data_IF_294076309287
#
_entry.id   IF_294076309287
#
_cell.length_a   1.000
_cell.length_b   1.000
_cell.length_c   1.000
_cell.angle_alpha   90.00
_cell.angle_beta   90.00
_cell.angle_gamma   90.00
#
_symmetry.space_group_name_H-M   'P 1'
#
loop_
_entity.id
_entity.type
_entity.pdbx_description
1 polymer ?
#
# COMPACT_ATOMS: atom_id res chain seq x y z
N UNK A 1 -12.73 14.46 7.62
CA UNK A 1 -13.45 13.55 7.59
C UNK A 1 -13.07 12.67 6.26
N UNK A 2 -13.57 13.20 4.94
CA UNK A 2 -13.29 12.63 3.77
C UNK A 2 -11.69 12.31 3.07
N UNK A 3 -11.30 13.04 3.24
CA UNK A 3 -9.61 13.10 2.96
C UNK A 3 -9.31 12.41 3.50
N UNK A 4 -8.89 11.81 4.95
CA UNK A 4 -8.59 10.83 5.67
C UNK A 4 -8.89 9.57 4.93
N UNK A 5 -10.10 9.34 4.89
CA UNK A 5 -10.50 7.98 3.71
C UNK A 5 -9.93 7.86 2.79
N UNK A 6 -10.20 8.56 2.40
CA UNK A 6 -9.19 8.91 0.86
C UNK A 6 -7.86 8.25 0.82
N UNK A 7 -7.02 8.98 1.49
CA UNK A 7 -5.98 8.59 1.67
C UNK A 7 -5.65 7.32 2.89
N UNK A 8 -6.19 6.68 3.34
CA UNK A 8 -6.33 5.31 4.06
C UNK A 8 -7.05 4.10 2.97
N UNK A 9 -7.45 4.72 1.51
CA UNK A 9 -7.80 3.98 0.46
C UNK A 9 -6.77 4.04 -0.33
N UNK A 10 -6.22 4.93 -0.60
CA UNK A 10 -5.55 4.88 -1.45
C UNK A 10 -3.79 4.65 -1.13
N UNK A 11 -3.38 4.44 0.30
CA UNK A 11 -2.44 4.05 0.71
C UNK A 11 -2.78 1.94 1.04
N UNK A 12 -3.95 1.65 0.92
CA UNK A 12 -4.62 0.40 1.02
C UNK A 12 -4.08 -0.15 -0.58
N UNK A 13 -4.63 0.50 -1.58
CA UNK A 13 -4.42 0.34 -3.01
C UNK A 13 -2.69 0.13 -3.21
N UNK A 14 -2.43 1.12 -3.01
CA UNK A 14 -0.56 1.51 -2.92
C UNK A 14 0.15 0.27 -2.62
N UNK A 15 0.05 -0.08 -1.39
CA UNK A 15 0.70 -1.39 -0.39
C UNK A 15 0.22 -2.67 -1.65
N UNK A 16 -0.75 -2.82 -1.80
CA UNK A 16 -1.04 -3.93 -2.66
C UNK A 16 -0.44 -4.42 -3.58
N UNK A 17 -0.52 -2.85 -4.34
CA UNK A 17 0.72 -2.71 -5.88
C UNK A 17 1.97 -2.96 -5.79
N UNK A 18 2.46 -2.61 -4.67
CA UNK A 18 3.71 -2.70 -4.44
C UNK A 18 4.25 -4.15 -4.12
N UNK A 19 3.40 -4.70 -3.10
CA UNK A 19 3.48 -6.04 -2.92
C UNK A 19 3.38 -7.09 -4.33
N UNK A 20 2.55 -6.39 -5.50
CA UNK A 20 2.84 -7.37 -6.37
C UNK A 20 3.74 -6.76 -7.45
N UNK A 21 4.22 -5.65 -7.72
CA UNK A 21 5.31 -5.27 -8.55
C UNK A 21 6.89 -6.06 -7.59
N UNK A 22 6.48 -5.68 -6.01
CA UNK A 22 8.42 -6.84 -5.99
C UNK A 22 7.80 -8.49 -5.65
N UNK A 23 6.52 -8.90 -6.08
CA UNK A 23 6.50 -10.35 -6.25
C UNK A 23 6.62 -11.00 -7.69
N UNK A 24 6.14 -9.63 -8.74
CA UNK A 24 7.07 -9.87 -10.02
C UNK A 24 8.21 -9.96 -10.42
N UNK A 25 9.05 -8.93 -9.26
CA UNK A 25 10.06 -9.03 -9.87
C UNK A 25 11.04 -9.77 -8.99
N UNK A 26 10.62 -11.00 -8.33
CA UNK A 26 11.13 -12.04 -7.43
C UNK A 26 10.47 -13.16 -8.25
N UNK A 27 9.69 -13.29 -9.19
CA UNK A 27 9.20 -14.27 -9.99
C UNK A 27 10.18 -14.00 -11.20
N UNK A 28 10.50 -12.89 -11.85
CA UNK A 28 11.62 -12.72 -13.11
C UNK A 28 12.64 -12.95 -12.61
N UNK A 29 13.04 -13.20 -11.02
CA UNK A 29 14.64 -13.61 -10.75
C UNK A 29 14.97 -15.38 -10.33
N UNK A 30 13.22 -15.55 -10.09
CA UNK A 30 13.27 -17.12 -10.17
C UNK A 30 13.88 -17.95 -11.32
N UNK A 31 12.80 -17.30 -12.64
CA UNK A 31 12.62 -17.44 -13.80
C UNK A 31 13.97 -17.95 -14.48
N UNK A 32 14.68 -16.69 -13.95
CA UNK A 32 16.03 -16.47 -14.67
C UNK A 32 17.29 -17.68 -13.96
N UNK A 33 16.88 -18.16 -12.64
CA UNK A 33 17.37 -18.86 -11.64
C UNK A 33 17.24 -20.24 -12.21
N UNK A 34 16.46 -20.77 -13.10
CA UNK A 34 16.24 -21.81 -14.03
C UNK A 34 16.60 -21.55 -15.10
N UNK A 35 16.64 -20.91 -15.47
CA UNK A 35 17.18 -21.21 -17.09
C UNK A 35 15.97 -20.49 -18.22
N UNK A 36 14.67 -20.25 -17.35
CA UNK A 36 13.99 -20.58 -18.36
C UNK A 36 13.52 -18.69 -18.89
N UNK A 37 14.40 -18.27 -19.13
CA UNK A 37 14.21 -16.86 -19.54
C UNK A 37 15.65 -16.21 -19.31
N UNK A 38 16.00 -15.48 -21.22
CA UNK A 38 17.23 -14.50 -21.06
C UNK A 38 17.11 -13.71 -19.93
N UNK A 39 18.70 -13.56 -18.91
CA UNK A 39 19.02 -12.34 -18.51
C UNK A 39 18.84 -10.84 -19.07
N UNK A 40 19.00 -10.67 -20.11
CA UNK A 40 18.72 -9.71 -21.46
C UNK A 40 17.37 -9.20 -20.64
N UNK A 41 16.35 -10.13 -21.20
CA UNK A 41 14.97 -10.19 -20.83
C UNK A 41 14.53 -9.71 -19.73
N UNK A 42 14.85 -10.71 -18.38
CA UNK A 42 14.10 -10.03 -17.16
C UNK A 42 14.90 -9.20 -16.61
N UNK A 43 16.46 -8.55 -17.37
CA UNK A 43 16.36 -6.98 -16.40
C UNK A 43 15.55 -6.11 -16.96
N UNK A 44 15.64 -6.04 -18.39
CA UNK A 44 14.84 -4.90 -18.77
C UNK A 44 13.12 -5.08 -18.25
N UNK A 45 12.92 -6.08 -17.82
CA UNK A 45 11.78 -5.79 -17.45
C UNK A 45 11.75 -5.70 -16.01
N UNK A 46 12.71 -6.31 -15.32
CA UNK A 46 12.83 -5.85 -13.78
C UNK A 46 13.00 -4.19 -13.77
N UNK A 47 14.05 -3.96 -15.13
CA UNK A 47 14.16 -2.06 -14.79
C UNK A 47 12.82 -1.37 -14.68
N UNK A 48 11.96 -1.65 -15.70
CA UNK A 48 10.76 -0.97 -16.06
C UNK A 48 9.91 -1.09 -14.50
N UNK A 49 10.27 -2.24 -13.86
CA UNK A 49 9.05 -2.39 -12.75
C UNK A 49 9.39 -1.79 -11.74
N UNK A 50 10.84 -1.86 -11.67
CA UNK A 50 11.49 -0.76 -10.40
C UNK A 50 11.29 0.36 -10.41
N UNK A 51 11.38 1.13 -11.50
CA UNK A 51 10.82 2.72 -11.46
C UNK A 51 9.42 2.91 -11.20
N UNK A 52 8.43 1.95 -11.78
CA UNK A 52 7.39 1.90 -10.94
C UNK A 52 7.00 2.05 -9.48
N UNK A 53 7.87 0.82 -9.14
CA UNK A 53 7.71 0.56 -7.64
C UNK A 53 8.39 1.79 -7.07
N UNK A 54 9.61 2.88 -7.29
CA UNK A 54 10.04 3.76 -6.56
C UNK A 54 8.94 4.91 -7.10
N UNK A 55 8.13 4.97 -7.72
CA UNK A 55 7.85 6.36 -7.78
C UNK A 55 6.37 6.35 -7.24
N UNK A 56 5.68 5.13 -7.01
CA UNK A 56 4.37 4.74 -6.09
C UNK A 56 5.22 4.83 -5.16
N UNK A 57 6.16 4.57 -4.40
CA UNK A 57 6.64 4.01 -2.93
C UNK A 57 7.29 5.43 -2.23
N UNK A 58 7.60 6.61 -3.23
CA UNK A 58 7.86 7.76 -2.96
C UNK A 58 6.68 8.70 -2.43
N UNK A 59 5.54 8.13 -3.82
CA UNK A 59 4.37 8.86 -3.78
C UNK A 59 3.52 8.67 -2.10
N UNK A 60 3.32 7.44 -1.75
CA UNK A 60 3.07 6.93 -0.53
C UNK A 60 3.54 7.83 0.48
N UNK A 61 4.83 7.91 0.54
CA UNK A 61 5.94 8.38 1.14
C UNK A 61 5.22 10.21 1.35
N UNK A 62 5.58 10.58 0.30
CA UNK A 62 5.67 11.95 1.10
C UNK A 62 3.75 12.61 0.79
N UNK A 63 2.69 11.42 0.48
CA UNK A 63 1.61 11.60 0.77
C UNK A 63 1.35 11.61 2.19
N UNK A 64 2.33 10.30 3.10
CA UNK A 64 1.65 10.38 4.29
C UNK A 64 2.74 11.87 5.17
N UNK A 65 3.55 12.25 4.51
CA UNK A 65 4.31 13.41 4.83
C UNK A 65 3.19 14.92 4.93
N UNK A 66 2.55 14.82 3.63
CA UNK A 66 1.31 16.14 3.49
C UNK A 66 0.75 16.06 4.70
N UNK A 67 0.19 14.61 4.76
CA UNK A 67 -1.06 14.71 6.07
C UNK A 67 -0.45 14.14 7.03
N UNK A 68 0.42 14.64 7.45
CA UNK A 68 1.66 14.72 9.18
C UNK A 68 1.21 13.32 9.84
N UNK A 69 0.96 12.34 9.05
CA UNK A 69 0.76 10.83 9.76
C UNK A 69 2.18 10.54 10.21
N UNK A 70 2.22 10.74 11.21
CA UNK A 70 4.19 10.21 11.80
C UNK A 70 4.45 9.27 12.08
N UNK A 71 3.59 8.55 12.16
CA UNK A 71 3.57 6.99 12.45
C UNK A 71 4.43 6.23 10.94
N UNK A 72 3.27 6.42 10.18
CA UNK A 72 3.31 5.29 8.93
C UNK A 72 4.57 5.97 8.04
N UNK A 73 4.63 7.49 7.98
CA UNK A 73 5.84 8.08 7.55
C UNK A 73 7.28 7.11 8.13
N UNK A 74 7.36 7.26 9.30
CA UNK A 74 8.39 7.03 9.90
C UNK A 74 8.91 5.53 9.68
N UNK A 75 8.08 4.62 9.65
CA UNK A 75 8.01 3.50 8.67
C UNK A 75 8.43 3.77 7.86
N UNK A 76 8.18 3.89 6.77
CA UNK A 76 8.49 3.90 4.89
C UNK A 76 9.55 4.65 5.00
N UNK A 77 10.04 5.76 5.83
CA UNK A 77 11.10 6.87 5.36
C UNK A 77 12.32 5.91 5.82
N UNK A 78 12.83 4.77 6.28
CA UNK A 78 14.11 4.16 5.79
C UNK A 78 14.17 3.26 4.73
N UNK A 79 13.18 2.72 4.02
CA UNK A 79 12.89 2.11 2.85
C UNK A 79 13.22 3.35 1.50
N UNK A 80 12.18 4.26 1.53
CA UNK A 80 12.22 5.33 0.81
C UNK A 80 13.80 5.84 0.65
N UNK A 81 14.42 6.44 1.78
CA UNK A 81 15.64 6.99 1.76
C UNK A 81 16.97 5.45 1.30
N UNK A 82 16.32 4.39 1.67
CA UNK A 82 17.23 3.44 0.49
C UNK A 82 17.43 3.58 -0.47
N UNK A 83 15.90 3.65 -1.32
CA UNK A 83 15.36 3.80 -2.81
C UNK A 83 16.03 4.60 -3.48
N UNK A 84 16.02 6.08 -2.49
CA UNK A 84 16.23 7.21 -3.13
C UNK A 84 17.90 7.10 -2.75
N UNK A 85 18.83 6.86 -2.57
CA UNK A 85 20.15 6.49 -2.31
C UNK A 85 20.86 5.82 -3.39
N UNK A 86 19.46 4.11 -3.54
CA UNK A 86 20.08 3.67 -4.45
C UNK A 86 19.85 4.21 -6.38
N UNK A 87 18.54 5.21 -6.62
CA UNK A 87 18.25 6.10 -7.55
C UNK A 87 19.63 7.01 -7.78
N UNK A 88 20.00 7.50 -6.86
CA UNK A 88 21.24 8.46 -6.89
C UNK A 88 22.33 7.59 -7.29
N UNK A 89 22.55 6.78 -6.95
CA UNK A 89 23.74 5.75 -7.19
C UNK A 89 23.81 5.05 -8.61
N UNK A 90 22.94 4.99 -9.45
CA UNK A 90 22.43 4.52 -10.59
C UNK A 90 22.31 3.19 -10.27
N UNK A 91 22.64 2.39 -9.16
CA UNK A 91 22.89 1.16 -8.53
C UNK A 91 21.37 0.29 -8.77
N UNK A 92 19.87 1.41 -8.89
CA UNK A 92 18.69 0.63 -9.42
C UNK A 92 18.62 -0.24 -10.30
N UNK A 93 18.98 0.05 -11.61
CA UNK A 93 19.33 -0.93 -12.61
C UNK A 93 20.19 -1.92 -12.44
N UNK A 94 19.45 -3.23 -12.91
CA UNK A 94 20.13 -4.23 -12.95
C UNK A 94 21.34 -4.18 -13.95
N UNK A 95 22.55 -4.72 -14.01
CA UNK A 95 23.23 -5.02 -15.08
C UNK A 95 23.10 -6.70 -15.07
N UNK A 96 23.07 -7.07 -17.01
CA UNK A 96 22.68 -8.02 -17.40
C UNK A 96 24.27 -8.98 -16.94
N UNK A 97 25.16 -8.72 -17.30
CA UNK A 97 26.66 -9.02 -17.09
C UNK A 97 26.71 -9.41 -15.62
N UNK A 98 26.48 -8.82 -14.34
CA UNK A 98 26.32 -9.23 -12.92
C UNK A 98 25.30 -10.08 -12.58
N UNK A 99 23.75 -10.01 -13.15
CA UNK A 99 23.38 -10.51 -12.03
C UNK A 99 22.98 -11.68 -11.95
N UNK A 100 23.40 -12.84 -12.30
CA UNK A 100 23.90 -13.80 -11.75
C UNK A 100 25.16 -14.03 -10.55
N UNK A 101 26.04 -13.08 -10.44
CA UNK A 101 27.16 -13.67 -9.23
C UNK A 101 26.11 -12.38 -8.44
N UNK A 102 25.50 -11.72 -8.66
CA UNK A 102 24.33 -10.70 -7.52
C UNK A 102 23.12 -11.50 -7.22
N UNK A 103 22.54 -12.65 -7.90
CA UNK A 103 21.38 -13.00 -7.74
C UNK A 103 20.55 -13.17 -5.90
N UNK A 104 21.47 -14.33 -5.64
CA UNK A 104 21.61 -15.04 -4.22
C UNK A 104 21.22 -13.26 -3.03
N UNK A 105 21.81 -12.37 -3.58
CA UNK A 105 21.70 -10.86 -2.92
C UNK A 105 20.48 -10.36 -3.02
N UNK A 106 20.02 -10.10 -4.30
CA UNK A 106 19.05 -9.52 -4.78
C UNK A 106 17.48 -9.77 -4.49
N UNK A 107 18.00 -11.21 -4.44
CA UNK A 107 16.46 -12.31 -4.33
C UNK A 107 16.41 -11.87 -3.19
N UNK A 108 17.46 -12.16 -2.20
CA UNK A 108 17.11 -11.91 -0.35
C UNK A 108 16.79 -10.70 -0.02
N UNK A 109 17.35 -9.66 -0.45
CA UNK A 109 16.88 -8.09 0.02
C UNK A 109 15.41 -7.88 -0.86
N UNK A 110 15.12 -8.69 -1.95
CA UNK A 110 13.75 -8.30 -2.37
C UNK A 110 12.46 -8.96 -1.55
N UNK A 111 12.74 -10.35 -0.86
CA UNK A 111 12.30 -11.18 -0.45
C UNK A 111 11.72 -10.33 1.21
N UNK A 112 13.09 -9.72 2.17
CA UNK A 112 13.26 -9.06 2.96
C UNK A 112 12.09 -7.52 2.76
N UNK A 113 12.22 -7.04 2.01
CA UNK A 113 11.28 -5.90 1.41
C UNK A 113 10.02 -6.54 0.93
N UNK A 114 9.35 -7.63 0.88
CA UNK A 114 8.37 -8.11 0.31
C UNK A 114 7.62 -8.54 1.82
N UNK A 115 8.66 -8.91 2.70
CA UNK A 115 7.93 -9.55 4.09
C UNK A 115 7.37 -8.06 4.71
N UNK A 116 8.40 -6.80 4.65
CA UNK A 116 8.31 -5.30 5.02
C UNK A 116 6.67 -4.83 4.49
N UNK A 117 6.36 -5.08 3.44
CA UNK A 117 5.58 -4.54 2.38
C UNK A 117 4.21 -5.35 2.74
N UNK A 118 4.43 -6.72 3.52
CA UNK A 118 3.06 -7.54 4.01
C UNK A 118 3.10 -7.00 5.46
N UNK A 119 3.62 -6.49 6.36
CA UNK A 119 3.60 -5.97 7.62
C UNK A 119 3.00 -4.61 7.43
N UNK A 120 3.30 -4.10 6.38
CA UNK A 120 2.60 -2.93 6.40
C UNK A 120 1.17 -2.23 5.95
N UNK A 121 1.09 -4.30 4.98
CA UNK A 121 -0.40 -4.02 5.04
C UNK A 121 -1.55 -4.44 5.37
N UNK A 122 -1.26 -5.72 6.22
CA UNK A 122 -1.88 -5.96 7.88
C UNK A 122 -2.19 -4.70 8.80
N UNK A 123 -0.72 -3.51 8.64
CA UNK A 123 -1.04 -2.40 9.47
C UNK A 123 -2.36 -1.54 8.96
N UNK A 124 -1.76 -1.47 7.44
CA UNK A 124 -3.10 -0.63 6.82
C UNK A 124 -4.06 -1.37 6.91
N UNK A 125 -4.39 -2.66 6.68
CA UNK A 125 -5.96 -3.25 7.03
C UNK A 125 -6.60 -3.22 8.54
N UNK A 126 -5.50 -2.93 9.28
CA UNK A 126 -6.07 -2.93 10.95
C UNK A 126 -6.69 -1.52 10.97
N UNK A 127 -5.34 -0.78 10.50
CA UNK A 127 -6.17 1.29 10.56
C UNK A 127 -7.38 1.33 9.47
N UNK A 128 -7.56 0.82 8.56
CA UNK A 128 -8.55 0.70 7.92
C UNK A 128 -9.87 0.39 8.63
N UNK A 129 -10.11 -1.19 8.85
CA UNK A 129 -10.90 -1.68 9.50
C UNK A 129 -11.58 -0.85 10.87
N UNK A 130 -10.84 -0.52 11.85
CA UNK A 130 -10.96 0.37 12.97
C UNK A 130 -11.60 1.58 12.90
N UNK A 131 -11.26 1.86 11.42
CA UNK A 131 -12.44 3.74 10.98
C UNK A 131 -13.23 3.32 10.46
N UNK A 132 -13.88 2.01 9.61
CA UNK A 132 -15.04 1.76 8.85
C UNK A 132 -15.98 1.23 10.15
N UNK A 133 -15.44 0.49 10.91
CA UNK A 133 -16.08 -0.46 11.89
C UNK A 133 -16.94 0.84 12.58
N UNK A 134 -15.72 2.20 13.34
CA UNK A 134 -16.51 3.51 13.61
C UNK A 134 -17.40 4.44 13.00
N UNK A 135 -17.40 4.19 11.56
CA UNK A 135 -18.22 4.63 10.61
C UNK A 135 -19.66 4.01 10.66
N UNK A 136 -19.45 2.95 10.03
CA UNK A 136 -20.36 2.01 10.18
C UNK A 136 -21.61 2.23 11.57
N UNK A 137 -20.74 2.28 12.70
CA UNK A 137 -21.50 2.26 13.82
C UNK A 137 -22.13 3.23 14.20
N UNK A 138 -21.33 4.64 13.46
CA UNK A 138 -22.08 6.08 13.50
C UNK A 138 -23.43 5.98 12.87
N UNK A 139 -23.21 5.67 11.51
CA UNK A 139 -24.45 5.81 10.73
C UNK A 139 -25.89 4.78 10.87
N UNK A 140 -24.98 3.81 11.54
CA UNK A 140 -26.26 2.67 11.91
C UNK A 140 -27.02 3.34 13.43
N UNK A 141 -26.35 4.16 14.48
CA UNK A 141 -26.96 4.77 15.61
C UNK A 141 -27.74 6.09 14.76
N UNK A 142 -27.16 6.47 14.25
CA UNK A 142 -28.21 7.46 13.02
C UNK A 142 -29.34 7.52 12.53
N UNK A 143 -29.06 6.12 12.04
CA UNK A 143 -30.24 5.46 11.54
C UNK A 143 -31.33 4.80 12.33
N UNK A 144 -30.83 4.64 13.39
CA UNK A 144 -31.53 3.80 14.60
C UNK A 144 -32.24 5.23 15.26
N UNK A 145 -31.70 6.55 15.51
CA UNK A 145 -31.99 7.68 15.94
C UNK A 145 -33.16 8.64 15.18
N UNK A 146 -33.00 8.57 13.79
CA UNK A 146 -33.81 9.38 12.59
C UNK A 146 -35.28 7.89 12.52
N UNK A 147 -34.90 6.75 12.91
CA UNK A 147 -36.29 5.89 12.85
C UNK A 147 -36.84 6.04 13.66
N UNK A 148 -36.63 6.72 15.14
CA UNK A 148 -37.01 6.82 16.73
C UNK A 148 -37.70 8.25 16.65
N UNK A 149 -37.43 9.47 16.15
CA UNK A 149 -37.64 10.50 15.54
C UNK A 149 -39.08 10.89 14.80
N UNK A 150 -38.81 9.28 13.53
CA UNK A 150 -40.34 9.76 12.24
C UNK A 150 -41.06 8.66 13.18
N UNK A 151 -40.91 8.05 14.10
CA UNK A 151 -42.00 7.14 14.73
C UNK A 151 -42.91 7.78 16.24
N UNK A 152 -41.59 8.89 16.75
CA UNK A 152 -42.38 9.79 17.68
C UNK A 152 -43.38 11.12 16.97
N UNK A 153 -42.61 11.35 16.27
CA UNK A 153 -43.83 12.41 15.50
C UNK A 153 -45.09 11.80 14.39
N UNK A 154 -45.10 10.89 14.40
CA UNK A 154 -45.92 9.89 13.94
C UNK A 154 -47.36 9.56 14.75
N UNK A 155 -46.81 9.16 16.06
CA UNK A 155 -47.76 9.18 17.03
C UNK A 155 -48.06 10.13 17.21
N UNK A 156 -47.67 11.35 17.59
CA UNK A 156 -47.98 13.14 17.53
C UNK A 156 -48.78 13.02 17.35
N UNK A 157 -49.12 12.98 15.53
CA UNK A 157 -49.95 13.49 14.65
C UNK A 157 -51.23 12.76 15.00
N UNK A 158 -50.99 11.33 14.67
CA UNK A 158 -52.46 10.43 14.98
C UNK A 158 -53.04 11.15 16.33
N UNK A 159 -52.36 11.15 17.57
CA UNK A 159 -53.15 11.77 18.99
C UNK A 159 -53.84 13.13 18.82
N UNK A 160 -53.70 13.70 17.82
CA UNK A 160 -53.81 15.34 17.39
C UNK A 160 -55.07 15.30 16.61
N UNK A 161 -55.59 14.32 15.98
CA UNK A 161 -56.54 13.84 14.78
C UNK A 161 -57.56 12.75 15.97
N UNK A 162 -58.00 12.54 16.48
CA UNK A 162 -58.80 11.80 17.68
C UNK A 162 -58.99 12.82 18.67
#
# INVERSE_FOLDING_TARGET
MSVELILWLFSFASVMVLIGLTAYQLICLSDLEYDYINPYDSSSRINAVVVIEYSLQAALCTSFLLTLHWFPFLVMAPVTYYHVKLYMARKHLVDVTEIFRQLNGEKKYRMIKLAFYFCLFIITIYRFDFKLSFLVNILWNWSIECIHFASANFASQLFKNT
#
